data_IF_912642121852
#
_entry.id   IF_912642121852
#
_cell.length_a   1.000
_cell.length_b   1.000
_cell.length_c   1.000
_cell.angle_alpha   90.00
_cell.angle_beta   90.00
_cell.angle_gamma   90.00
#
_symmetry.space_group_name_H-M   'P 1'
#
loop_
_entity.id
_entity.type
_entity.pdbx_description
1 polymer ?
#
# COMPACT_ATOMS: atom_id res chain seq x y z
N UNK A 1 -5.57 -24.35 -5.58
CA UNK A 1 -5.36 -23.38 -4.65
C UNK A 1 -5.70 -21.81 -5.40
N UNK A 2 -7.06 -21.51 -4.81
CA UNK A 2 -7.61 -20.09 -5.48
C UNK A 2 -7.41 -18.86 -4.53
N UNK A 3 -6.32 -18.49 -5.09
CA UNK A 3 -6.14 -16.80 -4.98
C UNK A 3 -6.96 -16.08 -5.21
N UNK A 4 -7.60 -15.43 -4.33
CA UNK A 4 -8.70 -14.18 -4.49
C UNK A 4 -8.00 -12.81 -3.92
N UNK A 5 -7.82 -11.98 -4.74
CA UNK A 5 -7.36 -10.99 -4.74
C UNK A 5 -8.71 -10.07 -4.11
N UNK A 6 -8.62 -10.03 -2.93
CA UNK A 6 -9.98 -9.49 -1.94
C UNK A 6 -10.13 -7.93 -2.15
N UNK A 7 -10.10 -7.52 -3.19
CA UNK A 7 -10.27 -6.00 -3.39
C UNK A 7 -9.19 -5.19 -3.67
N UNK A 8 -9.14 -4.34 -4.77
CA UNK A 8 -8.07 -3.34 -4.71
C UNK A 8 -8.74 -2.45 -4.29
N UNK A 9 -8.32 -1.46 -3.50
CA UNK A 9 -8.35 -0.46 -2.88
C UNK A 9 -7.49 0.88 -3.44
N UNK A 10 -7.90 1.18 -4.57
CA UNK A 10 -7.02 2.49 -5.04
C UNK A 10 -6.46 3.22 -4.28
N UNK A 11 -5.01 2.46 -5.11
CA UNK A 11 -3.11 3.34 -4.29
C UNK A 11 -2.14 1.98 -4.44
N UNK A 12 -1.20 2.27 -3.85
CA UNK A 12 -0.21 1.43 -4.54
C UNK A 12 0.06 -0.09 -3.36
N UNK A 13 -0.82 0.02 -2.21
CA UNK A 13 -0.96 -0.70 -1.29
C UNK A 13 -2.04 -1.67 -1.54
N UNK A 14 -2.31 -3.09 -1.56
CA UNK A 14 -3.48 -4.17 -1.18
C UNK A 14 -3.33 -4.77 -0.15
N UNK A 15 -4.30 -5.96 -0.14
CA UNK A 15 -4.86 -7.04 0.65
C UNK A 15 -4.93 -8.23 0.28
N UNK A 16 -3.60 -8.88 0.46
CA UNK A 16 -3.27 -10.41 0.34
C UNK A 16 -3.85 -10.55 1.45
N UNK A 17 -5.00 -12.36 1.35
CA UNK A 17 -5.12 -13.14 1.93
C UNK A 17 -4.61 -14.25 1.71
N UNK A 18 -4.15 -14.81 3.33
CA UNK A 18 -3.21 -16.07 3.16
C UNK A 18 -4.67 -17.58 4.17
N UNK A 19 -4.16 -18.35 4.22
CA UNK A 19 -5.03 -19.18 5.21
C UNK A 19 -4.89 -18.77 6.29
N UNK A 20 -4.05 -18.11 7.58
CA UNK A 20 -3.66 -17.74 8.77
C UNK A 20 -3.98 -16.54 8.73
N UNK A 21 -3.89 -15.69 7.86
CA UNK A 21 -3.39 -14.43 7.97
C UNK A 21 -4.14 -13.27 6.62
N UNK A 22 -4.20 -12.07 7.08
CA UNK A 22 -4.06 -11.16 6.18
C UNK A 22 -2.82 -10.26 5.99
N UNK A 23 -2.65 -10.06 4.61
CA UNK A 23 -1.77 -9.60 4.30
C UNK A 23 -1.36 -8.03 4.06
N UNK A 24 -1.02 -7.03 3.97
CA UNK A 24 -0.76 -5.80 3.55
C UNK A 24 0.75 -5.73 2.79
N UNK A 25 0.23 -5.57 1.41
CA UNK A 25 1.27 -5.44 0.53
C UNK A 25 1.66 -4.54 -0.53
N UNK A 26 2.50 -4.07 -1.42
CA UNK A 26 2.31 -3.38 -2.11
C UNK A 26 1.99 -4.21 -3.57
N UNK A 27 1.37 -3.17 -4.37
CA UNK A 27 0.39 -3.87 -5.31
C UNK A 27 1.30 -4.30 -6.50
N UNK A 28 3.14 -3.70 -6.45
CA UNK A 28 3.53 -4.07 -7.83
C UNK A 28 4.87 -5.23 -7.23
N UNK A 29 4.65 -5.78 -5.73
CA UNK A 29 5.18 -6.84 -5.53
C UNK A 29 4.43 -7.15 -3.94
N UNK A 30 3.52 -8.54 -4.45
CA UNK A 30 2.77 -9.44 -3.80
C UNK A 30 3.40 -10.44 -2.40
N UNK A 31 4.98 -10.57 -2.95
CA UNK A 31 5.56 -11.57 -2.33
C UNK A 31 6.26 -10.34 -0.31
N UNK A 32 6.30 -9.37 -0.66
CA UNK A 32 6.87 -8.51 -0.02
C UNK A 32 5.92 -7.87 1.06
N UNK A 33 5.49 -8.46 2.17
CA UNK A 33 4.65 -7.89 3.00
C UNK A 33 4.91 -7.27 3.91
N UNK A 34 4.21 -5.56 3.96
CA UNK A 34 4.74 -4.74 4.69
C UNK A 34 4.28 -4.81 6.69
N UNK A 35 2.91 -5.50 6.64
CA UNK A 35 2.38 -5.61 7.86
C UNK A 35 1.64 -7.13 7.64
N UNK A 36 1.43 -7.69 8.60
CA UNK A 36 0.65 -9.09 8.88
C UNK A 36 -0.28 -9.10 10.29
N UNK A 37 -1.34 -9.47 9.54
CA UNK A 37 -2.98 -10.08 10.59
C UNK A 37 -3.12 -10.94 10.67
N UNK A 38 -2.67 -11.99 11.71
CA UNK A 38 -3.44 -13.04 11.73
C UNK A 38 -4.66 -13.29 12.01
N UNK A 39 -5.23 -14.47 11.46
CA UNK A 39 -6.88 -14.91 11.49
C UNK A 39 -7.23 -15.11 13.51
N UNK A 40 -7.25 -14.53 14.37
CA UNK A 40 -7.28 -14.87 15.22
C UNK A 40 -9.04 -14.68 15.91
N UNK A 41 -9.54 -15.80 16.91
CA UNK A 41 -10.94 -15.67 17.13
C UNK A 41 -11.69 -14.19 17.62
N UNK A 42 -10.96 -13.60 18.21
CA UNK A 42 -11.35 -12.24 19.15
C UNK A 42 -10.75 -10.92 18.00
N UNK A 43 -10.35 -11.34 16.79
CA UNK A 43 -9.57 -10.18 16.11
C UNK A 43 -10.15 -9.96 14.83
N UNK A 44 -10.65 -9.37 14.08
CA UNK A 44 -11.63 -9.06 13.15
C UNK A 44 -10.46 -8.39 11.53
N UNK A 45 -9.49 -9.67 11.54
CA UNK A 45 -8.09 -9.18 10.52
C UNK A 45 -8.34 -8.85 9.47
N UNK A 46 -9.50 -9.47 8.87
CA UNK A 46 -9.98 -8.80 7.85
C UNK A 46 -10.26 -7.26 7.18
N UNK A 47 -10.84 -6.12 8.24
CA UNK A 47 -11.49 -5.47 8.72
C UNK A 47 -10.00 -4.49 9.02
N UNK A 48 -8.94 -5.21 9.44
CA UNK A 48 -8.27 -3.96 10.12
C UNK A 48 -7.40 -4.15 8.75
N UNK A 49 -6.98 -4.91 7.96
CA UNK A 49 -6.20 -4.85 7.07
C UNK A 49 -6.79 -3.92 6.02
N UNK A 50 -7.88 -4.07 6.07
CA UNK A 50 -8.68 -3.35 4.53
C UNK A 50 -8.99 -1.87 5.27
N UNK A 51 -8.74 -1.74 6.49
CA UNK A 51 -8.67 -0.09 6.62
C UNK A 51 -7.64 0.41 7.00
N UNK A 52 -6.39 0.13 7.10
CA UNK A 52 -5.42 0.10 7.18
C UNK A 52 -4.91 0.84 5.29
N UNK A 53 -5.05 -0.36 4.48
CA UNK A 53 -4.30 -0.05 2.95
C UNK A 53 -5.35 0.85 2.83
N UNK A 54 -6.91 1.01 3.02
CA UNK A 54 -7.57 2.40 2.32
C UNK A 54 -7.31 3.94 2.77
N UNK A 55 -6.85 3.71 4.61
CA UNK A 55 -6.42 4.72 5.47
C UNK A 55 -4.97 5.61 4.44
N UNK A 56 -4.11 4.66 4.62
CA UNK A 56 -2.67 4.64 3.72
C UNK A 56 -2.48 5.24 2.32
N UNK A 57 -3.57 4.33 1.62
CA UNK A 57 -3.44 4.97 0.29
C UNK A 57 -4.26 6.11 0.00
N UNK A 58 -5.63 6.43 0.54
CA UNK A 58 -6.09 7.78 0.82
C UNK A 58 -5.24 8.42 1.32
N UNK A 59 -4.32 8.60 2.18
CA UNK A 59 -3.05 9.63 2.58
C UNK A 59 -2.00 9.89 1.35
N UNK A 60 -0.97 8.30 1.04
CA UNK A 60 -0.93 8.48 0.07
C UNK A 60 -0.85 9.16 -1.10
N UNK A 61 -2.12 9.11 -1.71
CA UNK A 61 -3.02 10.01 -2.85
C UNK A 61 -3.01 11.20 -2.64
N UNK A 62 -3.79 11.32 -0.92
CA UNK A 62 -3.45 13.08 -0.92
C UNK A 62 -2.33 13.92 -0.20
N UNK A 63 -1.04 13.31 -0.09
CA UNK A 63 0.52 14.00 0.35
C UNK A 63 0.67 13.85 -1.49
N UNK A 64 -0.03 12.62 -2.33
CA UNK A 64 0.64 12.74 -3.65
C UNK A 64 0.65 14.19 -4.25
N UNK A 65 -0.31 14.87 -3.57
CA UNK A 65 -0.58 16.58 -4.37
C UNK A 65 0.13 17.43 -3.84
N UNK A 66 0.81 16.76 -2.74
CA UNK A 66 2.13 18.23 -2.41
C UNK A 66 3.54 17.55 -2.79
N UNK A 67 3.38 16.31 -2.18
CA UNK A 67 4.60 15.81 -2.77
C UNK A 67 5.20 15.70 -4.28
N UNK A 68 4.16 15.30 -5.29
CA UNK A 68 4.36 15.96 -6.38
C UNK A 68 4.27 17.16 -6.62
N UNK A 69 3.98 18.35 -5.71
CA UNK A 69 4.16 19.64 -6.11
C UNK A 69 5.49 20.01 -5.80
N UNK A 70 5.99 19.09 -4.57
CA UNK A 70 7.68 19.33 -4.50
C UNK A 70 8.41 18.53 -4.79
N UNK A 71 8.24 17.37 -5.60
CA UNK A 71 9.19 16.52 -6.68
C UNK A 71 8.86 16.46 -8.40
N UNK A 72 7.97 16.64 -8.61
CA UNK A 72 7.46 16.88 -9.70
C UNK A 72 8.15 17.98 -11.00
N UNK A 73 9.06 18.77 -9.82
CA UNK A 73 10.00 19.47 -10.88
C UNK A 73 11.54 18.32 -10.87
N UNK A 74 11.63 17.57 -11.51
CA UNK A 74 12.93 16.54 -11.22
C UNK A 74 13.92 17.78 -10.93
N UNK A 75 15.06 17.60 -9.90
CA UNK A 75 16.07 18.11 -9.53
C UNK A 75 16.59 18.57 -11.14
N UNK A 76 16.72 19.74 -11.60
CA UNK A 76 17.69 20.28 -12.66
C UNK A 76 18.61 20.16 -12.37
N UNK A 77 19.24 19.22 -12.64
CA UNK A 77 20.89 19.61 -12.83
C UNK A 77 21.53 20.12 -14.13
N UNK A 78 21.77 21.29 -13.21
CA UNK A 78 21.97 22.26 -14.26
C UNK A 78 23.44 21.74 -14.65
N UNK A 79 23.43 20.93 -16.26
CA UNK A 79 24.99 20.99 -16.55
C UNK A 79 25.60 22.05 -17.08
N UNK A 80 26.86 22.79 -16.51
CA UNK A 80 27.22 23.91 -16.84
C UNK A 80 27.96 24.48 -15.56
N UNK A 81 27.81 24.75 -14.26
CA UNK A 81 28.55 24.68 -13.68
C UNK A 81 30.28 25.08 -13.85
N UNK A 82 30.63 25.69 -14.39
CA UNK A 82 31.97 25.72 -14.87
C UNK A 82 32.42 27.21 -15.58
#
# INVERSE_FOLDING_TARGET
MTERISRQVDGPLAVREEETAYLVVLESDETDWLVRFDKADDFEAEEWAEHMVRTYNERLLSEDDEFYRITARPPEIRPGAR
#
